data_IF_624429808815
#
_entry.id   IF_624429808815
#
_cell.length_a   1.000
_cell.length_b   1.000
_cell.length_c   1.000
_cell.angle_alpha   90.00
_cell.angle_beta   90.00
_cell.angle_gamma   90.00
#
_symmetry.space_group_name_H-M   'P 1'
#
loop_
_entity.id
_entity.type
_entity.pdbx_description
1 polymer ?
#
# COMPACT_ATOMS: atom_id res chain seq x y z
N UNK A 1 -12.36 0.27 6.78
CA UNK A 1 -10.68 -0.08 7.05
C UNK A 1 -10.36 0.11 8.53
N UNK A 2 -10.06 -1.35 9.40
CA UNK A 2 -9.09 -1.51 10.55
C UNK A 2 -8.14 -0.76 10.34
N UNK A 3 -8.08 -0.27 12.03
CA UNK A 3 -6.25 0.74 12.25
C UNK A 3 -5.41 -0.11 11.45
N UNK A 4 -5.33 -1.23 11.58
CA UNK A 4 -4.53 -2.13 11.07
C UNK A 4 -4.12 -1.60 9.55
N UNK A 5 -4.95 -1.32 8.83
CA UNK A 5 -4.98 -1.47 7.39
C UNK A 5 -4.65 -0.08 7.04
N UNK A 6 -5.08 1.35 7.16
CA UNK A 6 -5.29 2.19 6.94
C UNK A 6 -3.23 3.14 7.62
N UNK A 7 -3.37 2.54 8.82
CA UNK A 7 -1.95 3.20 9.04
C UNK A 7 -0.89 2.62 8.21
N UNK A 8 -0.58 1.05 7.65
CA UNK A 8 0.91 1.53 6.74
C UNK A 8 0.41 1.98 5.65
N UNK A 9 -0.56 1.78 5.14
CA UNK A 9 -1.09 2.76 4.00
C UNK A 9 -0.91 4.35 3.79
N UNK A 10 -1.01 4.96 4.94
CA UNK A 10 -0.50 6.45 5.03
C UNK A 10 0.76 6.24 5.62
N UNK A 11 1.56 5.32 6.26
CA UNK A 11 3.29 5.47 6.20
C UNK A 11 4.03 5.65 5.24
N UNK A 12 3.67 4.29 4.15
CA UNK A 12 4.62 3.68 3.41
C UNK A 12 3.92 4.91 1.59
N UNK A 13 2.95 5.45 1.77
CA UNK A 13 2.46 6.87 0.74
C UNK A 13 2.86 8.00 1.22
N UNK A 14 3.53 8.48 2.20
CA UNK A 14 3.82 9.42 3.28
C UNK A 14 5.37 9.19 2.67
N UNK A 15 5.88 8.11 2.75
CA UNK A 15 7.51 7.78 2.98
C UNK A 15 7.85 8.34 1.72
N UNK A 16 6.95 7.44 0.00
CA UNK A 16 7.13 7.49 -0.84
C UNK A 16 6.93 8.97 -1.27
N UNK A 17 6.04 9.72 -1.12
CA UNK A 17 5.74 11.20 -0.93
C UNK A 17 7.07 11.73 -0.87
N UNK A 18 7.84 11.47 0.07
CA UNK A 18 8.98 12.11 0.37
C UNK A 18 9.85 11.81 -0.15
N UNK A 19 10.27 10.81 -0.86
CA UNK A 19 11.22 9.95 -1.62
C UNK A 19 10.87 10.70 -2.94
N UNK A 20 9.80 10.89 -3.36
CA UNK A 20 9.65 11.68 -4.61
C UNK A 20 10.11 13.11 -4.59
N UNK A 21 9.71 13.93 -3.67
CA UNK A 21 9.97 14.94 -3.27
C UNK A 21 11.73 15.22 -3.27
N UNK A 22 12.66 14.76 -2.46
CA UNK A 22 14.10 14.81 -2.49
C UNK A 22 14.83 14.39 -3.54
N UNK A 23 13.94 13.46 -4.70
CA UNK A 23 14.19 13.44 -5.99
C UNK A 23 14.11 14.45 -6.68
N UNK A 24 13.12 15.11 -6.82
CA UNK A 24 12.50 16.27 -7.30
C UNK A 24 13.21 16.94 -7.19
N UNK A 25 13.81 17.47 -5.92
CA UNK A 25 14.76 18.76 -5.09
C UNK A 25 16.09 18.30 -6.22
N UNK A 26 16.91 17.06 -6.59
CA UNK A 26 17.72 17.16 -7.19
C UNK A 26 18.91 16.49 -5.73
N UNK A 27 18.04 16.15 -4.93
CA UNK A 27 18.51 15.69 -3.59
C UNK A 27 18.79 14.14 -3.40
N UNK A 28 19.36 13.72 -4.28
CA UNK A 28 19.35 12.01 -4.53
C UNK A 28 20.62 11.56 -3.74
N UNK A 29 20.59 11.91 -2.46
CA UNK A 29 21.64 11.95 -1.47
C UNK A 29 21.21 10.28 -0.80
N UNK A 30 22.76 10.26 -0.04
CA UNK A 30 22.36 8.57 0.81
C UNK A 30 21.26 8.58 1.24
N UNK A 31 20.42 9.67 1.61
CA UNK A 31 19.34 9.31 2.72
C UNK A 31 18.15 8.79 1.20
N UNK A 32 18.33 9.28 0.46
CA UNK A 32 16.84 8.60 -0.97
C UNK A 32 17.25 7.43 -1.28
N UNK A 33 18.49 6.90 -1.54
CA UNK A 33 19.24 5.75 -1.89
C UNK A 33 18.57 4.44 -0.66
N UNK A 34 19.23 4.82 1.04
CA UNK A 34 18.46 4.35 1.78
C UNK A 34 16.87 4.02 1.91
N UNK A 35 16.51 4.54 1.51
CA UNK A 35 14.65 4.81 1.25
C UNK A 35 13.80 3.57 0.43
N UNK A 36 15.12 3.71 -0.60
CA UNK A 36 14.55 3.05 -2.19
C UNK A 36 15.28 1.73 -2.09
N UNK A 37 16.14 1.65 -0.94
CA UNK A 37 16.81 -0.05 -0.60
C UNK A 37 15.92 -0.81 -0.08
N UNK A 38 15.39 -0.02 1.06
CA UNK A 38 14.78 -0.74 2.20
C UNK A 38 12.98 -0.58 1.94
N UNK A 39 12.83 0.14 0.97
CA UNK A 39 11.23 0.28 0.29
C UNK A 39 10.32 -0.93 -0.05
N UNK A 40 11.32 -2.43 -0.60
CA UNK A 40 10.55 -3.05 -0.36
C UNK A 40 10.00 -4.21 0.74
N UNK A 41 10.64 -3.85 1.60
CA UNK A 41 10.09 -4.31 2.84
C UNK A 41 9.09 -3.52 3.87
N UNK A 42 9.04 -2.63 3.11
CA UNK A 42 7.79 -1.68 4.01
C UNK A 42 6.78 -2.15 3.04
N UNK A 43 6.49 -2.33 1.50
CA UNK A 43 5.54 -2.46 0.72
C UNK A 43 5.43 -3.95 0.85
N UNK A 44 5.88 -5.28 1.48
CA UNK A 44 5.80 -5.97 1.80
C UNK A 44 4.79 -6.04 2.92
N UNK A 45 5.34 -5.42 3.88
CA UNK A 45 4.32 -5.32 5.34
C UNK A 45 2.94 -4.53 5.38
N UNK A 46 2.98 -3.59 4.24
CA UNK A 46 2.08 -3.24 3.66
C UNK A 46 0.96 -4.16 3.25
N UNK A 47 1.42 -4.58 2.44
CA UNK A 47 0.40 -6.21 1.69
C UNK A 47 -0.01 -7.27 2.16
N UNK A 48 0.79 -7.58 3.38
CA UNK A 48 0.67 -8.46 4.43
C UNK A 48 -0.54 -7.97 5.46
N UNK A 49 -0.34 -6.06 5.93
CA UNK A 49 -1.38 -6.18 6.92
C UNK A 49 -2.48 -6.07 6.36
N UNK A 50 -2.74 -5.97 4.90
CA UNK A 50 -3.78 -5.31 4.41
C UNK A 50 -4.53 -6.69 4.57
N UNK A 51 -4.00 -7.81 3.67
CA UNK A 51 -4.33 -9.06 3.59
C UNK A 51 -4.48 -9.41 5.25
N UNK A 52 -3.69 -9.59 5.99
CA UNK A 52 -4.15 -10.15 7.05
C UNK A 52 -5.48 -9.21 7.98
N UNK A 53 -5.19 -8.03 7.74
CA UNK A 53 -6.66 -7.33 8.61
C UNK A 53 -7.69 -7.02 7.96
N UNK A 54 -7.60 -7.21 6.52
CA UNK A 54 -9.00 -6.44 5.67
C UNK A 54 -9.79 -7.40 6.09
N UNK A 55 -11.02 -7.01 6.81
CA UNK A 55 -12.07 -7.37 6.35
C UNK A 55 -12.98 -7.34 5.22
N UNK A 56 -12.99 -7.84 4.42
CA UNK A 56 -14.07 -7.60 2.97
C UNK A 56 -15.30 -7.86 3.43
N UNK A 57 -15.84 -7.35 3.74
CA UNK A 57 -17.27 -6.95 4.24
C UNK A 57 -18.64 -6.85 3.29
N UNK A 58 -17.72 -7.06 1.80
CA UNK A 58 -19.06 -7.84 0.86
C UNK A 58 -19.67 -9.29 0.64
N UNK A 59 -20.52 -9.20 -0.02
CA UNK A 59 -21.11 -10.22 -0.87
C UNK A 59 -20.04 -11.60 -1.13
N UNK A 60 -20.22 -12.69 -1.05
CA UNK A 60 -19.35 -13.50 -1.57
C UNK A 60 -19.88 -13.88 -2.67
N UNK A 61 -19.34 -14.25 -3.66
CA UNK A 61 -19.47 -14.34 -5.05
C UNK A 61 -20.76 -15.65 -4.94
N UNK A 62 -21.56 -15.54 -5.99
CA UNK A 62 -22.26 -17.03 -6.33
C UNK A 62 -21.28 -17.80 -7.62
N UNK A 63 -21.70 -18.90 -7.69
CA UNK A 63 -21.00 -20.13 -8.35
C UNK A 63 -20.74 -19.60 -9.83
N UNK A 64 -21.60 -18.58 -10.22
CA UNK A 64 -21.67 -17.96 -11.44
C UNK A 64 -20.93 -16.24 -11.60
N UNK A 65 -20.53 -15.37 -10.72
CA UNK A 65 -19.83 -14.81 -10.83
C UNK A 65 -18.40 -14.94 -10.10
N UNK A 66 -17.56 -13.67 -11.22
CA UNK A 66 -16.02 -13.91 -11.55
C UNK A 66 -15.65 -12.68 -10.14
N UNK A 67 -14.58 -12.60 -9.55
CA UNK A 67 -14.01 -11.66 -8.70
C UNK A 67 -14.31 -9.93 -9.47
N UNK A 68 -14.85 -9.21 -9.33
CA UNK A 68 -14.57 -8.00 -9.73
C UNK A 68 -15.86 -7.22 -10.26
N UNK A 69 -16.60 -7.90 -10.77
CA UNK A 69 -17.70 -7.37 -11.31
C UNK A 69 -18.91 -6.50 -10.12
N UNK A 70 -18.90 -6.47 -9.13
CA UNK A 70 -19.31 -5.79 -7.91
C UNK A 70 -19.20 -4.30 -8.50
N UNK A 71 -18.73 -3.83 -9.20
CA UNK A 71 -18.20 -2.76 -8.99
C UNK A 71 -18.99 -1.99 -10.44
N UNK A 72 -19.36 -2.81 -11.20
CA UNK A 72 -20.37 -2.17 -11.97
C UNK A 72 -21.97 -1.71 -12.10
N UNK A 73 -22.34 -1.38 -10.89
CA UNK A 73 -23.87 -1.26 -10.15
C UNK A 73 -23.29 -0.06 -9.65
#
# INVERSE_FOLDING_TARGET
MNKAEWIPALIVSSLLLVYCLLVFWGKASGFAAFIFTFSPLLVIWLVYSVIRHGEYKGRELKSDEEFGYTDKQ
#
